data_IF_378322184293
#
_entry.id   IF_378322184293
#
_cell.length_a   1.000
_cell.length_b   1.000
_cell.length_c   1.000
_cell.angle_alpha   90.00
_cell.angle_beta   90.00
_cell.angle_gamma   90.00
#
_symmetry.space_group_name_H-M   'P 1'
#
loop_
_entity.id
_entity.type
_entity.pdbx_description
1 polymer ?
#
# COMPACT_ATOMS: atom_id res chain seq x y z
N UNK A 1 18.54 -24.16 -12.20
CA UNK A 1 17.96 -23.97 -12.19
C UNK A 1 16.99 -23.98 -11.34
N UNK A 2 17.46 -23.11 -10.38
CA UNK A 2 16.98 -23.40 -8.87
C UNK A 2 16.30 -22.08 -8.01
N UNK A 3 16.78 -21.09 -8.89
CA UNK A 3 15.85 -19.45 -8.41
C UNK A 3 14.15 -19.39 -8.18
N UNK A 4 13.86 -20.04 -9.85
CA UNK A 4 12.09 -20.28 -9.28
C UNK A 4 11.79 -20.34 -8.20
N UNK A 5 11.89 -21.54 -7.67
CA UNK A 5 11.61 -22.22 -6.69
C UNK A 5 11.87 -21.99 -5.31
N UNK A 6 13.10 -20.58 -4.67
CA UNK A 6 13.25 -19.83 -4.01
C UNK A 6 12.05 -18.70 -3.65
N UNK A 7 12.16 -18.51 -4.96
CA UNK A 7 10.87 -17.01 -5.50
C UNK A 7 9.73 -17.04 -5.01
N UNK A 8 9.33 -18.18 -5.35
CA UNK A 8 7.82 -18.45 -5.65
C UNK A 8 7.83 -18.91 -3.62
N UNK A 9 8.35 -19.63 -2.54
CA UNK A 9 8.82 -19.97 -1.42
C UNK A 9 8.73 -18.51 -0.67
N UNK A 10 9.72 -17.14 -1.05
CA UNK A 10 9.95 -16.43 -0.50
C UNK A 10 8.27 -15.34 -0.44
N UNK A 11 7.51 -15.23 -1.84
CA UNK A 11 6.47 -14.75 -1.74
C UNK A 11 5.08 -15.29 -1.01
N UNK A 12 5.52 -16.51 -0.56
CA UNK A 12 4.42 -17.19 0.11
C UNK A 12 4.81 -16.37 1.79
N UNK A 13 5.55 -16.44 2.14
CA UNK A 13 6.39 -15.54 3.83
C UNK A 13 5.96 -14.18 3.82
N UNK A 14 5.72 -13.32 2.49
CA UNK A 14 5.45 -11.78 2.60
C UNK A 14 3.81 -12.17 1.93
N UNK A 15 2.74 -12.08 2.82
CA UNK A 15 1.55 -11.35 1.87
C UNK A 15 1.65 -9.91 1.83
N UNK A 16 1.34 -9.37 0.62
CA UNK A 16 1.36 -7.98 0.19
C UNK A 16 0.92 -7.16 1.45
N UNK A 17 -0.47 -7.45 1.57
CA UNK A 17 -1.35 -6.45 3.23
C UNK A 17 0.01 -6.48 4.00
N UNK A 18 0.79 -7.65 4.45
CA UNK A 18 1.65 -7.34 5.55
C UNK A 18 2.84 -6.61 5.41
N UNK A 19 3.16 -6.85 4.39
CA UNK A 19 4.65 -5.74 4.02
C UNK A 19 3.76 -4.45 4.15
N UNK A 20 2.64 -4.12 3.21
CA UNK A 20 2.13 -2.70 3.44
C UNK A 20 2.09 -2.27 4.90
N UNK A 21 0.88 -2.98 5.42
CA UNK A 21 0.92 -2.87 6.67
C UNK A 21 2.54 -2.49 7.49
N UNK A 22 3.33 -3.34 7.78
CA UNK A 22 4.59 -2.84 8.20
C UNK A 22 5.66 -1.67 7.79
N UNK A 23 4.86 -1.53 6.46
CA UNK A 23 6.19 -0.41 5.69
C UNK A 23 5.10 1.39 5.76
N UNK A 24 3.33 1.06 6.55
CA UNK A 24 3.44 1.90 6.72
C UNK A 24 3.15 2.29 8.29
N UNK A 25 3.56 1.34 8.99
CA UNK A 25 3.96 1.30 10.62
C UNK A 25 5.56 2.16 10.62
N UNK A 26 6.24 1.44 9.68
CA UNK A 26 7.91 1.95 9.74
C UNK A 26 7.76 3.65 9.30
N UNK A 27 7.46 4.11 8.17
CA UNK A 27 7.14 5.41 8.35
C UNK A 27 6.10 6.19 9.23
N UNK A 28 4.97 5.36 9.70
CA UNK A 28 4.70 6.35 11.27
C UNK A 28 5.55 6.57 12.21
N UNK A 29 6.56 5.70 12.26
CA UNK A 29 7.69 5.94 13.22
C UNK A 29 8.50 6.64 13.14
N UNK A 30 9.08 6.64 11.61
CA UNK A 30 10.31 7.33 11.23
C UNK A 30 10.12 8.68 11.27
N UNK A 31 8.56 8.86 10.59
CA UNK A 31 8.39 10.64 10.70
C UNK A 31 7.57 10.90 11.69
N UNK A 32 7.02 10.40 12.64
CA UNK A 32 6.45 11.13 13.77
C UNK A 32 4.72 11.44 13.51
N UNK A 33 4.33 10.11 12.29
CA UNK A 33 3.22 10.28 11.95
C UNK A 33 2.18 9.47 11.77
N UNK A 34 0.92 9.68 12.00
CA UNK A 34 -0.07 8.29 12.26
C UNK A 34 -1.09 8.47 10.78
N UNK A 35 -0.89 7.28 10.46
CA UNK A 35 -1.88 7.05 9.02
C UNK A 35 -3.47 6.45 9.53
N UNK A 36 -4.13 7.19 9.17
CA UNK A 36 -5.53 6.05 9.29
C UNK A 36 -6.36 6.46 7.97
N UNK A 37 -6.60 4.85 7.63
CA UNK A 37 -7.84 4.38 6.63
C UNK A 37 -8.97 5.21 6.45
N UNK A 38 -9.47 5.96 5.45
CA UNK A 38 -10.55 6.07 5.47
C UNK A 38 -11.51 5.54 4.81
N UNK A 39 -12.45 4.95 5.32
CA UNK A 39 -13.59 4.33 4.55
C UNK A 39 -14.98 4.47 3.98
N UNK A 40 -15.46 4.06 3.63
CA UNK A 40 -17.19 4.51 3.19
C UNK A 40 -16.94 5.75 1.82
N UNK A 41 -15.82 5.69 1.26
CA UNK A 41 -15.66 6.96 -0.06
C UNK A 41 -15.61 6.68 -0.98
N UNK A 42 -16.14 6.96 -2.08
CA UNK A 42 -16.15 6.20 -3.40
C UNK A 42 -15.29 6.75 -3.79
N UNK A 43 -14.39 5.88 -4.15
CA UNK A 43 -13.03 5.70 -5.17
C UNK A 43 -13.08 5.20 -6.36
N UNK A 44 -11.80 5.37 -7.32
CA UNK A 44 -12.17 5.13 -8.56
C UNK A 44 -11.91 3.68 -8.83
N UNK A 45 -11.45 2.94 -7.75
CA UNK A 45 -11.32 1.72 -7.42
C UNK A 45 -11.76 0.94 -6.55
N UNK A 46 -12.51 0.01 -5.86
CA UNK A 46 -12.66 -0.46 -5.07
C UNK A 46 -11.80 -0.90 -4.04
N UNK A 47 -10.34 -1.65 -5.29
CA UNK A 47 -9.02 -2.01 -4.18
C UNK A 47 -8.44 -0.88 -4.18
N UNK A 48 -8.51 0.44 -3.94
CA UNK A 48 -7.67 1.45 -3.53
C UNK A 48 -8.08 2.05 -2.02
N UNK A 49 -6.88 2.24 -1.41
CA UNK A 49 -7.44 2.35 -0.08
C UNK A 49 -6.91 4.20 -0.10
N UNK A 50 -8.04 4.68 1.02
CA UNK A 50 -7.43 6.29 1.16
C UNK A 50 -7.00 6.44 2.54
N UNK A 51 -5.85 6.92 2.88
CA UNK A 51 -5.56 7.79 4.26
C UNK A 51 -5.41 8.84 4.17
N UNK A 52 -5.36 9.11 5.80
CA UNK A 52 -5.56 10.63 6.08
C UNK A 52 -3.80 10.71 6.91
N UNK A 53 -3.38 11.64 7.13
CA UNK A 53 -1.95 11.75 7.64
C UNK A 53 -1.89 12.77 8.86
N UNK A 54 -1.58 12.40 9.90
CA UNK A 54 -1.60 13.28 11.35
C UNK A 54 -0.72 13.34 11.69
N UNK A 55 -0.13 14.39 12.60
CA UNK A 55 1.13 14.42 13.14
C UNK A 55 0.35 13.46 14.52
N UNK A 56 2.30 12.61 14.72
CA UNK A 56 1.58 12.21 16.24
C UNK A 56 1.58 13.12 17.60
N UNK A 57 2.03 13.81 17.66
CA UNK A 57 1.93 15.13 18.75
C UNK A 57 0.48 15.56 18.72
N UNK A 58 0.36 16.50 17.46
CA UNK A 58 -0.78 17.22 17.88
C UNK A 58 -1.95 17.06 17.47
N UNK A 59 -1.79 16.21 16.57
CA UNK A 59 -3.27 15.41 15.96
C UNK A 59 -3.25 15.85 14.46
N UNK A 60 -2.78 17.13 14.32
CA UNK A 60 -2.83 18.04 13.17
C UNK A 60 -2.86 17.18 11.75
N UNK A 61 -3.66 17.32 11.14
CA UNK A 61 -4.19 17.14 9.89
C UNK A 61 -3.31 17.78 9.30
N UNK A 62 -2.31 16.62 8.09
CA UNK A 62 -1.39 17.53 7.11
C UNK A 62 -1.99 17.04 5.63
N UNK A 63 -2.10 15.93 5.01
CA UNK A 63 -2.65 15.70 4.03
C UNK A 63 -3.68 13.97 4.21
N UNK A 64 -3.39 14.37 2.52
CA UNK A 64 -3.98 12.61 2.53
C UNK A 64 -3.40 11.86 0.80
N UNK A 65 -3.43 10.59 1.34
CA UNK A 65 -3.03 9.60 0.55
C UNK A 65 -3.44 8.72 -0.39
N UNK A 66 -3.64 8.53 -1.58
CA UNK A 66 -4.25 6.77 -2.25
C UNK A 66 -3.20 5.81 -2.40
N UNK A 67 -3.38 4.33 -2.00
CA UNK A 67 -3.16 3.41 -2.23
C UNK A 67 -3.28 3.07 -3.46
N UNK A 68 -2.99 2.38 -4.56
CA UNK A 68 -3.71 1.88 -5.92
C UNK A 68 -2.57 0.75 -6.03
N UNK A 69 -2.20 0.05 -5.37
CA UNK A 69 -1.25 -1.42 -5.32
C UNK A 69 -1.19 -2.25 -6.72
N UNK A 70 -2.44 -2.24 -6.70
CA UNK A 70 -2.94 -3.72 -7.63
C UNK A 70 -3.31 -3.92 -9.29
N UNK A 71 -2.53 -4.92 -10.22
CA UNK A 71 -2.83 -4.62 -11.38
C UNK A 71 -4.35 -4.84 -12.12
N UNK A 72 -4.77 -4.25 -12.71
CA UNK A 72 -5.60 -4.33 -13.37
C UNK A 72 -6.09 -3.95 -14.54
N UNK A 73 -6.86 -4.34 -15.42
CA UNK A 73 -7.01 -3.84 -17.15
C UNK A 73 -7.19 -2.04 -17.03
N UNK A 74 -6.74 -1.71 -18.07
CA UNK A 74 -6.04 -0.38 -18.15
C UNK A 74 -5.87 0.51 -17.38
N UNK A 75 -5.32 -0.09 -16.24
CA UNK A 75 -4.32 0.98 -15.31
C UNK A 75 -2.79 1.27 -15.92
N UNK A 76 -2.18 2.28 -15.41
CA UNK A 76 -0.79 2.67 -15.34
C UNK A 76 0.07 1.82 -15.24
N UNK A 77 0.55 1.10 -16.09
CA UNK A 77 1.83 0.17 -15.65
C UNK A 77 3.37 0.28 -15.13
N UNK A 78 3.53 1.53 -14.69
CA UNK A 78 4.45 1.35 -13.75
C UNK A 78 4.37 1.67 -12.75
N UNK A 79 5.03 1.69 -11.60
CA UNK A 79 5.26 2.15 -10.17
C UNK A 79 5.98 3.39 -9.98
N UNK A 80 4.78 4.68 -9.32
CA UNK A 80 4.81 5.88 -9.57
C UNK A 80 4.43 6.39 -8.52
N UNK A 81 4.62 7.99 -7.42
CA UNK A 81 4.20 8.78 -7.00
C UNK A 81 3.37 9.72 -7.59
N UNK A 82 2.26 10.13 -7.68
CA UNK A 82 1.72 11.20 -8.10
C UNK A 82 1.09 12.05 -7.38
N UNK A 83 1.50 13.89 -7.17
CA UNK A 83 1.17 14.88 -6.19
C UNK A 83 -0.30 15.04 -7.05
N UNK A 84 -1.73 14.57 -6.43
CA UNK A 84 -2.78 15.20 -6.77
C UNK A 84 -3.02 16.66 -6.98
N UNK A 85 -2.87 17.16 -4.83
CA UNK A 85 -2.83 18.66 -4.72
C UNK A 85 -1.85 19.08 -4.14
N UNK A 86 -1.33 19.79 -4.43
CA UNK A 86 -0.09 20.57 -3.38
C UNK A 86 -0.98 21.30 -2.30
N UNK A 87 -0.12 21.36 -1.40
CA UNK A 87 -0.35 22.14 -0.11
C UNK A 87 0.02 23.26 -0.30
N UNK A 88 -0.62 24.30 -0.17
CA UNK A 88 -0.46 25.83 -0.16
C UNK A 88 -1.51 26.69 0.22
N UNK A 89 -1.24 27.92 0.57
CA UNK A 89 -1.98 29.16 0.96
C UNK A 89 -2.88 28.99 -0.68
N UNK A 90 -4.76 29.96 -0.02
CA UNK A 90 -5.48 30.16 -1.11
C UNK A 90 -6.13 30.99 -0.69
N UNK A 91 -7.14 31.94 -1.29
CA UNK A 91 -7.87 32.70 -0.99
C UNK A 91 -8.66 32.49 0.30
N UNK A 92 -9.42 30.97 -0.04
CA UNK A 92 -10.50 30.30 1.59
C UNK A 92 -9.42 29.60 2.26
N UNK A 93 -8.20 29.75 2.70
CA UNK A 93 -7.29 29.31 3.68
C UNK A 93 -6.58 28.22 3.02
N UNK A 94 -5.75 27.80 3.93
CA UNK A 94 -4.73 26.34 4.17
C UNK A 94 -5.38 25.28 2.90
N UNK A 95 -5.15 24.59 1.70
CA UNK A 95 -4.78 23.29 1.67
C UNK A 95 -4.10 22.99 1.33
N UNK A 96 -4.26 21.67 1.98
CA UNK A 96 -3.97 20.09 2.26
C UNK A 96 -3.24 19.48 1.07
N UNK A 97 -2.19 19.09 1.24
CA UNK A 97 -1.58 18.45 0.42
C UNK A 97 -2.10 16.86 -0.19
N UNK A 98 -2.81 16.03 -1.20
CA UNK A 98 -2.87 14.88 -1.41
C UNK A 98 -2.06 14.21 -2.53
N UNK A 99 -1.57 13.07 -2.46
CA UNK A 99 -0.74 12.27 -3.49
C UNK A 99 -1.97 10.95 -3.69
N UNK A 100 -0.83 10.43 -4.67
CA UNK A 100 -1.22 8.48 -5.02
C UNK A 100 -0.18 8.07 -4.99
N UNK A 101 0.21 6.92 -4.66
CA UNK A 101 1.35 5.90 -4.91
C UNK A 101 0.67 4.68 -5.68
N UNK A 102 1.07 4.19 -7.02
CA UNK A 102 0.59 3.59 -7.94
C UNK A 102 1.49 2.38 -7.98
N UNK A 103 0.86 0.79 -8.23
CA UNK A 103 2.17 0.20 -7.92
C UNK A 103 1.28 -1.14 -8.66
N UNK A 104 1.67 -2.32 -9.95
CA UNK A 104 1.26 -3.09 -9.98
C UNK A 104 1.41 -4.66 -9.88
N UNK A 105 1.32 -4.90 -8.04
CA UNK A 105 1.24 -5.82 -7.31
C UNK A 105 -0.16 -7.27 -8.07
N UNK A 106 0.74 -8.18 -8.22
CA UNK A 106 -0.46 -9.26 -8.88
C UNK A 106 -1.25 -9.70 -7.21
N UNK A 107 -2.76 -10.09 -7.04
CA UNK A 107 -3.24 -10.22 -6.00
C UNK A 107 -3.25 -11.67 -6.33
N UNK A 108 -2.75 -12.33 -5.01
CA UNK A 108 -2.70 -13.99 -4.39
C UNK A 108 -4.40 -14.11 -4.05
N UNK A 109 -5.14 -14.58 -4.95
CA UNK A 109 -6.51 -15.46 -3.97
C UNK A 109 -5.99 -16.34 -3.05
N UNK A 110 -6.26 -16.23 -1.75
CA UNK A 110 -6.07 -16.85 -0.41
C UNK A 110 -6.70 -18.09 -0.61
N UNK A 111 -6.71 -19.19 -1.48
CA UNK A 111 -7.02 -20.18 -1.84
C UNK A 111 -6.61 -21.77 -2.27
N UNK A 112 -5.35 -21.40 -1.74
CA UNK A 112 -4.36 -22.77 -2.00
C UNK A 112 -3.72 -22.83 -0.57
N UNK A 113 -4.38 -23.13 0.29
CA UNK A 113 -3.68 -24.28 1.44
C UNK A 113 -2.67 -25.40 0.20
N UNK A 114 -1.72 -25.36 0.22
CA UNK A 114 -0.94 -26.15 -0.10
C UNK A 114 -0.33 -26.88 1.64
N UNK A 115 -0.99 -28.34 1.62
CA UNK A 115 0.28 -28.81 2.61
C UNK A 115 1.37 -29.43 1.96
N UNK A 116 2.57 -29.32 1.84
CA UNK A 116 3.90 -29.58 1.76
C UNK A 116 3.35 -31.19 2.40
N UNK A 117 4.09 -32.30 0.89
CA UNK A 117 3.94 -33.52 1.52
C UNK A 117 5.57 -34.02 2.28
N UNK A 118 5.50 -34.51 3.02
CA UNK A 118 7.13 -34.85 3.79
C UNK A 118 8.38 -35.39 3.13
N UNK A 119 7.91 -35.74 1.51
CA UNK A 119 8.73 -36.27 0.82
C UNK A 119 9.47 -35.08 0.17
N UNK A 120 9.26 -34.09 0.17
CA UNK A 120 10.03 -32.39 -0.07
C UNK A 120 11.01 -32.04 0.89
N UNK A 121 11.17 -32.55 1.89
CA UNK A 121 12.06 -32.01 2.98
C UNK A 121 13.31 -32.74 2.91
N UNK A 122 13.78 -33.70 2.38
CA UNK A 122 15.15 -33.87 2.06
C UNK A 122 15.22 -34.66 0.66
N UNK A 123 16.25 -33.63 0.41
CA UNK A 123 16.80 -33.96 -0.94
C UNK A 123 18.87 -33.22 -0.80
#
# INVERSE_FOLDING_TARGET
RDFEVYQNIIKQYFPLEHVTEKLLELYQFLLHLGFHEIIGVQLWNKDVRLFSVREKNSGKLIGYFYLDLFIRKEKYNQISSFPLQSACETRMGYQLACAAMVANFKKFKANKKFLLSHSEVFS
#
